data_IF_878794153280
#
_entry.id   IF_878794153280
#
_cell.length_a   1.000
_cell.length_b   1.000
_cell.length_c   1.000
_cell.angle_alpha   90.00
_cell.angle_beta   90.00
_cell.angle_gamma   90.00
#
_symmetry.space_group_name_H-M   'P 1'
#
loop_
_entity.id
_entity.type
_entity.pdbx_description
1 polymer ?
#
# COMPACT_ATOMS: atom_id res chain seq x y z
N UNK A 1 -11.80 10.17 -26.23
CA UNK A 1 -11.63 9.16 -27.22
C UNK A 1 -13.09 8.35 -27.29
N UNK A 2 -13.02 7.98 -28.51
CA UNK A 2 -14.37 6.73 -29.03
C UNK A 2 -13.74 6.18 -30.14
N UNK A 3 -14.54 5.42 -30.16
CA UNK A 3 -14.36 3.84 -30.85
C UNK A 3 -15.39 3.00 -31.53
N UNK A 4 -15.55 2.78 -32.55
CA UNK A 4 -16.81 1.74 -33.09
C UNK A 4 -16.07 0.34 -32.72
N UNK A 5 -16.38 -0.68 -33.18
CA UNK A 5 -16.26 -2.11 -33.25
C UNK A 5 -15.51 -2.48 -34.99
N UNK A 6 -14.56 -2.45 -34.76
CA UNK A 6 -13.72 -2.69 -36.54
C UNK A 6 -12.83 -1.65 -36.58
N UNK A 7 -12.70 -0.48 -35.53
CA UNK A 7 -11.51 0.30 -35.57
C UNK A 7 -10.53 -0.06 -35.32
N UNK A 8 -9.03 0.39 -36.10
CA UNK A 8 -7.73 -0.01 -34.82
C UNK A 8 -7.39 0.94 -34.11
N UNK A 9 -6.87 0.71 -32.97
CA UNK A 9 -6.19 1.01 -31.99
C UNK A 9 -4.86 1.06 -32.31
N UNK A 10 -3.89 1.91 -31.90
CA UNK A 10 -2.29 2.05 -32.44
C UNK A 10 -2.18 3.01 -30.89
N UNK A 11 -0.92 2.73 -30.27
CA UNK A 11 -0.20 2.78 -29.50
C UNK A 11 0.91 3.14 -29.81
N UNK A 12 1.25 4.59 -29.55
CA UNK A 12 2.58 4.89 -29.75
C UNK A 12 3.69 4.51 -28.64
N UNK A 13 4.92 4.47 -29.02
CA UNK A 13 5.86 4.40 -27.91
C UNK A 13 6.41 5.80 -27.99
N UNK A 14 6.49 6.35 -26.67
CA UNK A 14 7.90 7.52 -26.72
C UNK A 14 9.40 6.86 -25.85
N UNK A 15 9.55 5.76 -25.41
CA UNK A 15 10.29 5.09 -25.23
C UNK A 15 11.64 4.01 -26.25
N UNK A 16 12.60 4.52 -26.56
CA UNK A 16 13.50 4.01 -27.49
C UNK A 16 13.79 2.51 -26.98
N UNK A 17 12.90 1.70 -27.22
CA UNK A 17 12.91 0.33 -28.03
C UNK A 17 11.65 -0.58 -27.77
N UNK A 18 10.75 0.38 -27.86
CA UNK A 18 9.19 -0.93 -27.74
C UNK A 18 8.52 -0.46 -29.27
N UNK A 19 8.51 -1.65 -29.57
CA UNK A 19 7.64 -1.56 -31.02
C UNK A 19 6.14 -1.06 -30.88
N UNK A 20 6.03 -0.15 -31.51
CA UNK A 20 4.18 0.48 -32.10
C UNK A 20 3.98 -1.01 -32.24
N UNK A 21 2.80 -0.76 -31.43
CA UNK A 21 1.93 -2.08 -31.50
C UNK A 21 0.42 -1.28 -31.93
N UNK A 22 -0.34 -2.12 -32.79
CA UNK A 22 -1.48 -2.02 -33.56
C UNK A 22 -2.88 -2.98 -33.47
N UNK A 23 -4.00 -3.24 -33.53
CA UNK A 23 -4.90 -4.22 -33.06
C UNK A 23 -6.10 -3.62 -33.16
N UNK A 24 -7.61 -3.96 -33.82
CA UNK A 24 -8.39 -4.03 -33.77
C UNK A 24 -9.12 -3.99 -32.60
N UNK A 25 -10.03 -3.17 -32.74
CA UNK A 25 -11.49 -2.87 -31.48
C UNK A 25 -12.39 -4.21 -32.14
N UNK A 26 -12.87 -4.86 -30.87
CA UNK A 26 -13.24 -6.23 -31.34
C UNK A 26 -14.55 -6.45 -30.34
N UNK A 27 -14.39 -5.69 -29.06
CA UNK A 27 -15.67 -5.32 -28.35
C UNK A 27 -15.25 -3.73 -27.55
N UNK A 28 -16.52 -3.11 -27.37
CA UNK A 28 -16.73 -2.01 -26.75
C UNK A 28 -17.60 -2.28 -25.49
N UNK A 29 -17.31 -1.88 -24.43
CA UNK A 29 -17.60 -1.91 -22.80
C UNK A 29 -18.87 -0.71 -22.18
N UNK A 30 -18.68 0.51 -22.91
CA UNK A 30 -19.20 1.59 -23.01
C UNK A 30 -20.57 1.66 -24.28
N UNK A 31 -21.38 1.61 -24.04
CA UNK A 31 -22.31 2.04 -25.41
C UNK A 31 -21.78 3.87 -26.25
N UNK A 32 -21.01 4.79 -25.31
CA UNK A 32 -20.59 5.78 -26.31
C UNK A 32 -19.27 6.00 -26.86
N UNK A 33 -18.70 4.76 -26.74
CA UNK A 33 -17.70 4.67 -27.38
C UNK A 33 -16.25 4.53 -26.60
N UNK A 34 -16.64 4.83 -25.87
CA UNK A 34 -15.76 5.36 -24.74
C UNK A 34 -14.66 4.00 -24.39
N UNK A 35 -13.46 3.83 -23.52
CA UNK A 35 -12.88 3.15 -23.35
C UNK A 35 -13.50 2.15 -21.85
N UNK A 36 -12.89 0.98 -21.72
CA UNK A 36 -12.35 0.08 -22.73
C UNK A 36 -12.51 -0.33 -23.48
N UNK A 37 -11.63 -1.20 -24.40
CA UNK A 37 -11.81 -1.67 -25.35
C UNK A 37 -11.25 -3.00 -25.47
N UNK A 38 -11.89 -4.06 -25.73
CA UNK A 38 -11.04 -5.50 -26.40
C UNK A 38 -10.60 -5.30 -27.91
N UNK A 39 -9.37 -5.25 -27.79
CA UNK A 39 -8.68 -4.93 -28.72
C UNK A 39 -7.74 -6.84 -28.99
N UNK A 40 -7.80 -6.90 -30.51
CA UNK A 40 -7.55 -7.74 -30.89
C UNK A 40 -5.54 -7.57 -31.95
N UNK A 41 -4.44 -7.70 -30.74
CA UNK A 41 -3.12 -7.58 -31.88
C UNK A 41 -3.34 -8.10 -33.03
N UNK A 42 -2.60 -7.15 -33.44
CA UNK A 42 -2.01 -7.60 -34.92
C UNK A 42 -1.13 -8.33 -34.80
N UNK A 43 -0.06 -8.17 -33.72
CA UNK A 43 1.40 -9.10 -33.77
C UNK A 43 0.99 -10.58 -33.20
N UNK A 44 0.04 -10.77 -32.31
CA UNK A 44 -0.16 -11.91 -31.14
C UNK A 44 -1.93 -12.42 -31.58
N UNK A 45 -2.24 -11.99 -32.22
CA UNK A 45 -3.83 -12.63 -32.51
C UNK A 45 -4.51 -12.51 -31.28
N UNK A 46 -4.11 -11.89 -29.68
CA UNK A 46 -4.62 -11.98 -29.00
C UNK A 46 -5.39 -10.95 -28.52
N UNK A 47 -6.71 -11.65 -27.66
CA UNK A 47 -7.63 -10.32 -27.08
C UNK A 47 -7.48 -9.99 -25.86
N UNK A 48 -6.77 -8.52 -25.92
CA UNK A 48 -6.62 -8.02 -24.29
C UNK A 48 -7.82 -6.97 -24.23
N UNK A 49 -8.14 -6.87 -23.06
CA UNK A 49 -9.12 -5.47 -22.18
C UNK A 49 -7.86 -4.36 -22.30
N UNK A 50 -8.06 -2.92 -22.91
CA UNK A 50 -7.13 -1.77 -23.47
C UNK A 50 -7.70 -0.49 -22.59
N UNK A 51 -7.18 -0.13 -21.31
CA UNK A 51 -7.43 1.29 -21.04
C UNK A 51 -6.38 2.11 -21.99
N UNK A 52 -6.78 2.88 -23.14
CA UNK A 52 -5.38 3.60 -23.93
C UNK A 52 -5.13 4.88 -23.20
N UNK A 53 -4.23 5.09 -22.84
CA UNK A 53 -3.41 6.16 -22.23
C UNK A 53 -3.13 7.25 -23.40
N UNK A 54 -2.43 8.45 -22.80
CA UNK A 54 -2.29 9.59 -23.79
C UNK A 54 -1.76 9.22 -24.77
N UNK A 55 -0.77 8.35 -25.50
CA UNK A 55 -0.59 7.91 -26.72
C UNK A 55 -1.00 7.02 -27.62
N UNK A 56 -2.33 6.62 -27.02
CA UNK A 56 -3.20 6.26 -28.02
C UNK A 56 -3.58 6.85 -29.15
N UNK A 57 -4.14 6.00 -30.10
CA UNK A 57 -4.88 6.75 -31.10
C UNK A 57 -5.91 5.84 -31.43
N UNK A 58 -7.52 6.26 -32.30
CA UNK A 58 -7.93 5.20 -32.66
C UNK A 58 -8.09 5.48 -34.32
N UNK A 59 -8.21 4.70 -35.34
CA UNK A 59 -8.04 4.43 -36.92
C UNK A 59 -9.55 4.61 -37.15
N UNK A 60 -10.46 5.08 -37.74
CA UNK A 60 -11.65 4.92 -38.37
C UNK A 60 -11.16 4.33 -39.86
N UNK A 61 -11.58 2.92 -39.92
CA UNK A 61 -11.51 2.42 -41.58
C UNK A 61 -12.90 2.95 -42.04
N UNK A 62 -12.69 3.37 -42.93
CA UNK A 62 -14.09 3.80 -44.13
C UNK A 62 -14.42 2.10 -44.72
N UNK A 63 -15.60 1.61 -44.87
CA UNK A 63 -16.07 0.69 -45.09
C UNK A 63 -15.94 0.39 -46.56
N UNK A 64 -15.51 -0.81 -46.87
CA UNK A 64 -16.12 -1.09 -48.32
C UNK A 64 -16.10 -2.75 -47.85
N UNK A 65 -17.84 -3.60 -48.16
CA UNK A 65 -17.99 -3.98 -48.26
C UNK A 65 -18.58 -4.95 -49.92
N UNK A 66 -19.06 -5.81 -50.21
CA UNK A 66 -18.76 -7.29 -49.33
C UNK A 66 -18.72 -8.43 -50.68
N UNK A 67 -17.40 -9.51 -50.46
CA UNK A 67 -18.16 -10.55 -51.16
C UNK A 67 -17.51 -12.18 -50.53
N UNK A 68 -18.48 -12.89 -49.76
CA UNK A 68 -18.48 -14.23 -49.81
C UNK A 68 -17.97 -15.63 -49.74
N UNK A 69 -18.00 -16.49 -48.95
CA UNK A 69 -17.83 -17.72 -48.73
C UNK A 69 -16.58 -18.22 -48.14
N UNK A 70 -16.59 -18.89 -46.89
CA UNK A 70 -17.29 -20.44 -46.37
C UNK A 70 -16.20 -21.49 -46.39
N UNK A 71 -15.61 -22.09 -44.98
CA UNK A 71 -15.82 -23.57 -44.49
C UNK A 71 -15.66 -23.63 -43.56
N UNK A 72 -16.55 -23.74 -42.24
CA UNK A 72 -16.16 -25.44 -41.77
C UNK A 72 -15.12 -25.72 -41.14
N UNK A 73 -14.49 -25.39 -39.64
CA UNK A 73 -13.73 -26.71 -39.12
C UNK A 73 -14.18 -26.66 -37.54
N UNK A 74 -14.61 -27.62 -37.07
CA UNK A 74 -15.35 -28.20 -35.81
C UNK A 74 -14.04 -28.82 -35.04
N UNK A 75 -13.32 -28.23 -33.78
CA UNK A 75 -12.33 -28.77 -32.99
C UNK A 75 -12.36 -28.10 -31.34
N UNK A 76 -12.61 -29.08 -30.82
CA UNK A 76 -13.06 -29.66 -29.57
C UNK A 76 -12.20 -28.84 -28.17
N UNK A 77 -13.29 -28.41 -27.31
CA UNK A 77 -12.81 -28.02 -25.98
C UNK A 77 -12.31 -28.69 -25.30
N UNK A 78 -10.71 -28.17 -24.76
CA UNK A 78 -9.73 -28.89 -24.09
C UNK A 78 -10.04 -27.87 -22.70
N UNK A 79 -10.59 -28.24 -21.57
CA UNK A 79 -10.16 -27.53 -20.68
C UNK A 79 -8.73 -27.28 -19.79
N UNK A 80 -8.09 -26.26 -20.11
CA UNK A 80 -6.87 -26.48 -19.14
C UNK A 80 -7.03 -25.57 -18.02
N UNK A 81 -6.64 -26.58 -16.97
CA UNK A 81 -6.97 -26.33 -15.84
C UNK A 81 -5.74 -25.56 -15.12
N UNK A 82 -6.21 -24.37 -14.42
CA UNK A 82 -4.77 -23.17 -14.13
C UNK A 82 -4.58 -23.90 -12.72
N UNK A 83 -3.29 -24.56 -12.50
CA UNK A 83 -2.78 -25.00 -11.55
C UNK A 83 -2.41 -23.65 -10.73
N UNK A 84 -3.03 -23.40 -9.68
CA UNK A 84 -2.67 -22.77 -8.59
C UNK A 84 -1.47 -22.05 -8.84
N UNK A 85 -0.81 -20.97 -8.23
CA UNK A 85 0.24 -20.44 -8.08
C UNK A 85 0.82 -20.94 -7.06
N UNK A 86 2.51 -20.86 -6.72
CA UNK A 86 3.07 -21.03 -5.28
C UNK A 86 2.87 -20.15 -4.54
N UNK A 87 2.57 -20.80 -3.44
CA UNK A 87 2.89 -19.99 -2.20
C UNK A 87 3.58 -19.03 -1.75
N UNK A 88 3.65 -17.88 -2.03
CA UNK A 88 5.13 -16.87 -2.02
C UNK A 88 4.86 -15.49 -3.25
N UNK A 89 4.38 -15.67 -4.02
CA UNK A 89 4.19 -14.79 -5.13
C UNK A 89 3.15 -13.31 -4.71
N UNK A 90 3.34 -12.35 -4.44
CA UNK A 90 2.39 -11.44 -3.82
C UNK A 90 1.37 -11.40 -5.43
N UNK A 91 0.14 -11.78 -4.38
CA UNK A 91 -0.68 -11.99 -5.40
C UNK A 91 -1.51 -10.57 -5.77
N UNK A 92 -1.83 -11.06 -7.61
CA UNK A 92 -2.58 -9.43 -8.31
C UNK A 92 -3.51 -8.68 -7.33
N UNK A 93 -4.78 -9.35 -6.53
CA UNK A 93 -4.57 -8.40 -5.43
C UNK A 93 -4.24 -7.78 -4.38
N UNK A 94 -2.71 -7.98 -4.00
CA UNK A 94 -2.55 -7.16 -3.02
C UNK A 94 -1.33 -6.43 -3.38
N UNK A 95 -0.85 -6.05 -4.89
CA UNK A 95 -1.12 -4.93 -5.40
C UNK A 95 -1.99 -3.64 -5.52
N UNK A 96 -3.06 -3.87 -5.54
CA UNK A 96 -4.41 -2.93 -5.71
C UNK A 96 -4.73 -2.78 -3.74
N UNK A 97 -4.30 -3.41 -3.05
CA UNK A 97 -4.36 -2.79 -1.79
C UNK A 97 -3.27 -2.15 -1.03
N UNK A 98 -2.21 -2.05 -1.59
CA UNK A 98 -0.87 -1.58 -1.32
C UNK A 98 -1.06 -0.10 -2.08
N UNK A 99 -1.48 0.33 -3.39
CA UNK A 99 -1.60 1.57 -3.94
C UNK A 99 -2.67 2.24 -2.74
N UNK A 100 -3.75 1.68 -2.59
CA UNK A 100 -4.97 1.90 -2.07
C UNK A 100 -4.17 2.41 -0.59
N UNK A 101 -3.54 1.77 -0.16
CA UNK A 101 -3.33 2.23 1.58
C UNK A 101 -2.15 3.36 0.99
N UNK A 102 -0.82 3.19 0.19
CA UNK A 102 0.20 4.32 0.02
C UNK A 102 -0.71 5.37 -0.15
N UNK A 103 -1.70 5.14 -1.37
CA UNK A 103 -2.32 6.62 -1.86
C UNK A 103 -3.23 7.29 -0.43
N UNK A 104 -3.81 6.53 0.46
CA UNK A 104 -4.67 7.00 1.62
C UNK A 104 -3.74 7.65 2.86
N UNK A 105 -2.29 7.10 3.10
CA UNK A 105 -1.33 7.21 3.95
C UNK A 105 -0.88 8.99 3.08
N UNK A 106 -0.81 9.12 2.06
CA UNK A 106 -0.33 10.12 1.62
C UNK A 106 -1.50 11.37 1.46
N UNK A 107 -2.65 11.13 1.92
CA UNK A 107 -3.38 11.93 2.05
C UNK A 107 -4.41 12.29 0.55
N UNK A 108 -3.86 11.07 -0.55
CA UNK A 108 -4.58 11.62 -1.69
C UNK A 108 -5.58 11.10 -2.11
N UNK A 109 -6.72 12.27 -2.67
CA UNK A 109 -7.66 11.32 -3.65
C UNK A 109 -7.39 10.47 -4.55
N UNK A 110 -8.63 9.87 -5.28
CA UNK A 110 -7.86 8.82 -6.49
C UNK A 110 -7.85 9.55 -7.39
N UNK A 111 -8.58 10.54 -7.80
CA UNK A 111 -8.56 11.84 -8.90
C UNK A 111 -7.15 12.10 -9.09
N UNK A 112 -6.80 12.72 -7.62
CA UNK A 112 -5.32 13.60 -7.58
C UNK A 112 -4.22 12.34 -8.19
N UNK A 113 -4.14 11.11 -7.42
CA UNK A 113 -3.67 9.98 -7.89
C UNK A 113 -3.38 9.79 -8.88
N UNK A 114 -4.66 9.21 -9.85
CA UNK A 114 -4.62 9.47 -10.97
C UNK A 114 -4.10 10.26 -11.97
N UNK A 115 -4.60 11.34 -11.65
CA UNK A 115 -3.73 12.92 -12.22
C UNK A 115 -2.57 12.70 -12.19
N UNK A 116 -1.48 12.58 -11.53
CA UNK A 116 -0.29 12.57 -10.77
C UNK A 116 0.08 11.35 -11.53
N UNK A 117 -0.15 10.42 -11.88
CA UNK A 117 0.11 8.98 -12.44
C UNK A 117 -0.51 8.59 -13.44
N UNK A 118 -0.94 10.18 -14.77
CA UNK A 118 -1.30 9.92 -16.14
C UNK A 118 -1.91 8.58 -16.08
N UNK A 119 -2.88 8.33 -15.65
CA UNK A 119 -4.30 7.40 -15.62
C UNK A 119 -5.47 7.84 -15.62
N UNK A 120 -6.11 7.36 -16.29
CA UNK A 120 -8.01 7.20 -15.76
C UNK A 120 -8.30 6.95 -13.97
N UNK A 121 -9.00 7.93 -13.30
CA UNK A 121 -9.48 7.39 -12.15
C UNK A 121 -10.50 6.36 -12.08
N UNK A 122 -11.02 5.93 -13.25
CA UNK A 122 -11.80 4.13 -13.31
C UNK A 122 -10.43 3.33 -13.23
N UNK A 123 -9.44 3.60 -14.27
CA UNK A 123 -8.82 2.23 -14.48
C UNK A 123 -7.73 2.59 -13.06
N UNK A 124 -7.39 3.37 -12.48
CA UNK A 124 -6.97 3.34 -10.57
C UNK A 124 -8.00 2.54 -9.52
N UNK A 125 -9.55 2.76 -10.52
CA UNK A 125 -10.11 2.44 -9.30
C UNK A 125 -10.44 0.99 -9.48
N UNK A 126 -10.10 0.64 -10.64
CA UNK A 126 -10.03 -0.93 -10.83
C UNK A 126 -9.00 -1.70 -10.64
N UNK A 127 -7.94 -0.69 -10.84
CA UNK A 127 -6.58 -1.72 -9.74
C UNK A 127 -6.13 -1.84 -8.42
N UNK A 128 -7.22 -0.75 -7.57
CA UNK A 128 -7.40 -0.47 -6.56
C UNK A 128 -8.51 -2.17 -5.66
N UNK A 129 -9.36 -1.94 -6.46
CA UNK A 129 -10.42 -3.09 -6.19
C UNK A 129 -10.87 -4.53 -6.86
N UNK A 130 -9.88 -4.84 -8.08
CA UNK A 130 -9.90 -6.16 -8.37
C UNK A 130 -8.44 -6.57 -7.98
N UNK A 131 -8.35 -7.75 -7.73
CA UNK A 131 -7.01 -8.42 -8.67
C UNK A 131 -7.10 -7.82 -10.18
N UNK A 132 -5.74 -7.04 -10.05
CA UNK A 132 -5.40 -6.44 -11.02
C UNK A 132 -3.85 -6.89 -11.52
N UNK A 133 -3.26 -7.44 -12.62
CA UNK A 133 -1.87 -7.09 -12.73
C UNK A 133 -1.06 -6.17 -13.76
N UNK A 134 -1.23 -4.87 -13.29
CA UNK A 134 -0.81 -3.80 -13.74
C UNK A 134 0.92 -3.72 -14.23
N UNK A 135 0.90 -3.45 -15.71
CA UNK A 135 1.83 -3.74 -16.25
C UNK A 135 3.17 -2.79 -15.59
N UNK A 136 4.31 -2.86 -15.82
CA UNK A 136 5.55 -2.57 -15.01
C UNK A 136 5.44 -0.73 -15.50
N UNK A 137 4.96 -0.51 -16.33
CA UNK A 137 5.49 1.36 -17.05
C UNK A 137 3.66 2.29 -15.66
N UNK A 138 2.74 1.20 -15.58
CA UNK A 138 1.72 1.30 -14.62
C UNK A 138 2.00 1.37 -13.10
N UNK A 139 2.92 0.21 -12.56
CA UNK A 139 3.70 0.20 -11.43
C UNK A 139 4.72 1.84 -11.35
N UNK A 140 5.43 2.06 -11.94
CA UNK A 140 6.44 3.17 -12.36
C UNK A 140 5.49 4.23 -12.28
N UNK A 141 4.72 4.39 -13.02
CA UNK A 141 3.60 5.81 -12.78
C UNK A 141 3.24 6.21 -11.32
N UNK A 142 2.62 4.51 -10.75
CA UNK A 142 1.83 4.67 -9.49
C UNK A 142 2.94 5.09 -8.54
N UNK A 143 3.83 4.19 -8.93
CA UNK A 143 5.28 4.92 -7.40
C UNK A 143 5.67 5.66 -7.45
N UNK A 144 5.68 6.85 -8.69
CA UNK A 144 6.46 7.96 -8.74
C UNK A 144 5.19 9.01 -8.38
N UNK A 145 3.76 8.99 -8.83
CA UNK A 145 3.00 9.30 -8.39
C UNK A 145 2.67 9.45 -6.28
N UNK A 146 3.25 8.25 -5.65
CA UNK A 146 2.67 8.02 -4.90
C UNK A 146 4.22 8.32 -3.84
N UNK A 147 4.96 8.30 -4.42
CA UNK A 147 5.97 8.74 -3.90
C UNK A 147 6.88 7.57 -3.00
N UNK A 148 6.93 6.09 -4.02
CA UNK A 148 7.10 5.19 -3.67
C UNK A 148 8.03 4.04 -4.08
N UNK A 149 8.35 2.74 -4.42
CA UNK A 149 8.47 2.34 -5.35
C UNK A 149 8.42 1.08 -6.12
N UNK A 150 8.41 0.58 -7.24
CA UNK A 150 7.84 -0.61 -7.79
C UNK A 150 8.06 -1.67 -6.68
N UNK A 151 9.06 -2.06 -6.44
CA UNK A 151 9.44 -3.28 -5.41
C UNK A 151 8.22 -2.83 -4.06
N UNK A 152 7.97 -2.11 -3.75
CA UNK A 152 7.22 -1.87 -2.29
C UNK A 152 5.92 -2.04 -2.93
N UNK A 153 5.54 -1.68 -4.00
CA UNK A 153 3.92 -1.98 -4.78
C UNK A 153 3.45 -3.44 -4.95
N UNK A 154 4.42 -4.34 -5.50
CA UNK A 154 4.83 -5.19 -5.59
C UNK A 154 4.86 -6.13 -4.09
N UNK A 155 4.97 -5.55 -3.34
CA UNK A 155 5.08 -6.18 -1.89
C UNK A 155 6.68 -6.92 -1.52
N UNK A 156 7.40 -6.50 -2.66
CA UNK A 156 8.70 -6.91 -2.81
C UNK A 156 9.36 -6.29 -0.81
N UNK A 157 10.14 -7.59 -0.13
CA UNK A 157 10.72 -6.76 0.99
C UNK A 157 10.19 -6.78 2.33
N UNK A 158 9.01 -7.74 1.89
CA UNK A 158 8.00 -7.77 3.07
C UNK A 158 8.34 -8.58 4.36
N UNK A 159 9.33 -9.68 3.47
CA UNK A 159 9.70 -10.11 5.10
C UNK A 159 11.25 -10.34 5.14
N UNK A 160 11.95 -8.84 4.80
CA UNK A 160 13.06 -8.02 5.12
C UNK A 160 12.99 -7.01 5.83
N UNK A 161 13.78 -6.92 7.04
CA UNK A 161 13.68 -6.08 7.93
C UNK A 161 13.57 -4.88 7.18
N UNK A 162 13.04 -3.32 7.42
CA UNK A 162 13.00 -2.22 6.94
C UNK A 162 14.58 -1.42 6.93
N UNK A 163 14.77 -0.54 6.15
CA UNK A 163 16.04 0.44 5.84
C UNK A 163 17.24 -0.58 4.80
N UNK A 164 16.78 -1.10 3.98
CA UNK A 164 17.44 -1.51 3.03
C UNK A 164 17.78 -0.49 1.93
N UNK A 165 17.53 0.43 1.75
CA UNK A 165 17.55 1.70 1.05
C UNK A 165 19.65 2.15 1.12
N UNK A 166 19.79 2.78 -0.01
CA UNK A 166 21.21 3.24 0.48
C UNK A 166 20.94 4.67 0.84
N UNK A 167 22.18 5.03 1.42
CA UNK A 167 22.01 6.00 2.14
C UNK A 167 21.84 7.40 1.73
N UNK A 168 21.55 8.69 2.12
CA UNK A 168 21.43 9.63 1.33
C UNK A 168 23.24 9.92 0.91
N UNK A 169 22.92 11.13 0.29
CA UNK A 169 24.31 12.19 -0.21
C UNK A 169 24.14 13.12 0.86
N UNK A 170 24.91 12.87 2.23
CA UNK A 170 24.77 14.18 3.37
C UNK A 170 23.02 13.80 3.94
N UNK A 171 23.07 12.78 4.69
CA UNK A 171 22.22 13.01 5.88
C UNK A 171 22.57 13.37 6.69
N UNK A 172 21.23 14.23 7.20
CA UNK A 172 21.10 15.26 8.79
C UNK A 172 20.04 14.20 9.29
N UNK A 173 20.66 13.75 10.77
CA UNK A 173 19.87 13.69 12.17
C UNK A 173 19.35 14.67 13.00
N UNK A 174 18.49 15.68 13.11
CA UNK A 174 17.46 16.48 13.29
C UNK A 174 17.08 15.86 14.83
N UNK A 175 16.61 16.33 15.57
CA UNK A 175 15.81 16.28 17.11
C UNK A 175 14.85 17.25 17.04
N UNK A 176 13.53 16.09 17.18
CA UNK A 176 12.11 16.79 16.83
C UNK A 176 12.02 17.51 17.91
N UNK A 177 10.80 18.60 18.48
CA UNK A 177 10.35 18.94 19.22
C UNK A 177 9.18 17.87 19.36
N UNK A 178 8.77 18.50 20.81
CA UNK A 178 7.94 17.53 21.73
C UNK A 178 6.23 17.66 21.03
N UNK A 179 5.94 18.95 20.13
CA UNK A 179 4.70 18.80 19.29
C UNK A 179 4.91 18.15 18.16
N UNK A 180 6.07 18.04 17.32
CA UNK A 180 6.58 17.30 16.26
C UNK A 180 6.31 15.49 16.80
N UNK A 181 6.73 15.24 18.01
CA UNK A 181 7.00 13.64 18.56
C UNK A 181 4.96 13.49 18.67
N UNK A 182 4.48 14.21 19.37
CA UNK A 182 3.08 14.04 19.71
C UNK A 182 2.19 13.72 18.51
N UNK A 183 2.30 14.53 17.47
CA UNK A 183 2.20 14.90 15.91
C UNK A 183 2.66 13.27 15.21
N UNK A 184 3.80 13.12 15.46
CA UNK A 184 3.90 11.21 14.56
C UNK A 184 3.20 10.18 15.38
N UNK A 185 3.60 10.36 16.82
CA UNK A 185 2.86 9.42 18.12
C UNK A 185 1.71 9.03 17.09
N UNK A 186 0.30 9.83 16.46
CA UNK A 186 -0.80 9.36 16.08
C UNK A 186 -2.15 9.34 17.07
N UNK A 187 -2.63 8.82 16.79
CA UNK A 187 -4.08 8.44 17.68
C UNK A 187 -4.01 6.94 17.96
N UNK A 188 -3.57 6.30 17.18
CA UNK A 188 -3.34 4.74 16.86
C UNK A 188 -2.45 4.25 16.16
N UNK A 189 -1.70 3.13 16.49
CA UNK A 189 -0.32 2.10 15.49
C UNK A 189 -0.04 1.11 16.19
N UNK A 190 1.28 0.65 15.51
CA UNK A 190 1.94 -0.29 16.09
C UNK A 190 3.23 0.50 16.16
N UNK A 191 3.07 -0.02 17.57
CA UNK A 191 4.44 0.71 18.23
C UNK A 191 5.43 -0.96 19.02
N UNK A 192 6.42 -0.07 19.80
CA UNK A 192 7.20 -1.36 20.45
C UNK A 192 7.17 -0.99 21.76
N UNK A 193 7.23 -2.05 23.08
CA UNK A 193 7.48 -1.76 24.47
C UNK A 193 8.57 -2.38 24.50
N UNK A 194 9.98 -1.84 24.84
CA UNK A 194 10.42 -2.35 26.18
C UNK A 194 10.37 -2.32 27.11
N UNK A 195 10.46 -3.74 27.67
CA UNK A 195 10.04 -3.90 29.48
C UNK A 195 11.62 -4.74 29.79
N UNK A 196 11.23 -3.95 31.20
CA UNK A 196 13.04 -4.46 32.36
C UNK A 196 12.39 -5.82 33.19
N UNK A 197 12.10 -6.69 33.46
CA UNK A 197 11.48 -8.11 33.74
C UNK A 197 11.97 -7.70 35.03
N UNK A 198 11.66 -8.46 36.35
CA UNK A 198 12.55 -8.57 37.56
C UNK A 198 13.63 -9.30 37.27
N UNK A 199 13.80 -10.43 36.63
CA UNK A 199 14.83 -11.00 36.16
C UNK A 199 16.04 -10.89 35.55
N UNK A 200 16.07 -9.56 34.70
CA UNK A 200 17.16 -8.72 34.29
C UNK A 200 16.99 -8.48 32.96
N UNK A 201 16.20 -9.54 31.87
CA UNK A 201 16.28 -9.90 31.29
C UNK A 201 15.38 -8.79 29.62
N UNK A 202 16.20 -7.85 29.66
CA UNK A 202 15.31 -6.74 28.81
C UNK A 202 14.53 -7.34 27.50
N UNK A 203 13.30 -7.39 27.29
CA UNK A 203 12.27 -7.53 26.27
C UNK A 203 11.31 -6.30 25.57
N UNK A 204 11.55 -6.81 24.27
CA UNK A 204 11.22 -6.03 23.75
C UNK A 204 9.85 -6.62 22.65
N UNK A 205 8.82 -5.92 22.82
CA UNK A 205 7.63 -6.93 22.63
C UNK A 205 6.93 -5.44 21.56
N UNK A 206 5.84 -6.10 20.41
CA UNK A 206 5.51 -5.20 19.36
C UNK A 206 4.11 -5.14 20.31
N UNK A 207 2.85 -3.76 19.87
CA UNK A 207 2.02 -3.59 20.62
C UNK A 207 1.44 -2.81 19.83
N UNK A 208 -0.28 -2.93 19.44
CA UNK A 208 -1.48 -2.16 18.98
C UNK A 208 -1.65 -0.89 19.65
N UNK A 209 -1.53 0.67 19.84
CA UNK A 209 -1.72 1.28 21.04
C UNK A 209 -2.79 2.35 20.26
N UNK A 210 -3.44 3.22 21.12
CA UNK A 210 -3.99 4.42 20.36
C UNK A 210 -3.82 5.27 21.82
N UNK A 211 -3.67 6.68 21.09
CA UNK A 211 -3.39 7.74 22.57
C UNK A 211 -4.19 8.46 22.87
N UNK A 212 -4.63 8.12 24.30
CA UNK A 212 -5.70 8.66 25.09
C UNK A 212 -5.30 9.73 26.02
N UNK A 213 -5.91 10.79 25.94
CA UNK A 213 -5.52 11.92 27.38
C UNK A 213 -3.97 12.01 27.66
N UNK A 214 -2.85 12.02 26.32
CA UNK A 214 -2.04 12.23 26.69
C UNK A 214 -1.10 11.09 27.18
N UNK A 215 -2.10 9.80 27.34
CA UNK A 215 -1.01 8.47 27.38
C UNK A 215 -1.01 7.38 25.99
N UNK A 216 -0.26 6.91 26.53
CA UNK A 216 -0.49 5.60 25.74
C UNK A 216 -0.92 4.60 25.91
N UNK A 217 -1.65 4.03 25.12
CA UNK A 217 -2.73 3.04 25.94
C UNK A 217 -2.38 1.57 25.08
N UNK A 218 -2.58 0.47 25.34
CA UNK A 218 -2.76 -0.64 24.52
C UNK A 218 -2.98 -2.23 25.51
N UNK A 219 -3.37 -3.14 24.61
CA UNK A 219 -3.51 -4.13 24.88
C UNK A 219 -2.93 -5.35 25.64
N UNK A 220 -2.48 -6.05 26.37
CA UNK A 220 -2.12 -6.85 26.31
C UNK A 220 -2.93 -8.25 27.45
N UNK A 221 -2.24 -9.43 27.05
CA UNK A 221 -2.75 -10.62 27.63
C UNK A 221 -2.49 -10.90 29.26
N UNK A 222 -2.91 -11.39 30.37
CA UNK A 222 -2.30 -12.19 31.65
C UNK A 222 -1.26 -12.63 31.40
N UNK A 223 -0.62 -12.66 32.18
CA UNK A 223 1.00 -13.26 32.33
C UNK A 223 1.87 -12.67 31.31
N UNK A 224 1.58 -12.00 30.47
CA UNK A 224 2.82 -10.77 29.22
C UNK A 224 3.50 -10.29 30.43
N UNK A 225 5.12 -10.30 29.52
CA UNK A 225 6.10 -9.27 30.02
C UNK A 225 5.40 -8.26 30.49
N UNK A 226 4.54 -7.19 29.34
CA UNK A 226 4.33 -6.44 29.80
C UNK A 226 2.95 -6.01 31.07
N UNK A 227 2.29 -6.85 30.71
CA UNK A 227 1.44 -7.12 32.04
C UNK A 227 2.36 -6.82 33.56
N UNK A 228 3.76 -8.16 33.33
CA UNK A 228 4.19 -7.88 34.36
C UNK A 228 4.65 -6.96 35.02
N UNK A 229 5.33 -6.17 33.84
CA UNK A 229 5.97 -4.61 34.18
C UNK A 229 6.12 -3.79 34.73
N UNK A 230 4.33 -3.66 34.21
CA UNK A 230 3.07 -2.31 34.58
C UNK A 230 3.20 -2.42 36.56
N UNK A 231 3.55 -1.19 36.81
CA UNK A 231 3.46 -1.14 38.22
C UNK A 231 4.79 -0.87 38.98
N UNK A 232 5.96 -1.94 38.43
CA UNK A 232 6.73 -2.33 38.77
C UNK A 232 8.54 -1.41 38.34
N UNK A 233 8.49 -0.84 36.95
CA UNK A 233 9.39 -0.17 36.82
C UNK A 233 8.95 0.43 35.40
N UNK A 234 9.76 1.85 35.51
CA UNK A 234 9.67 2.46 34.04
C UNK A 234 9.70 1.77 32.37
N UNK A 235 9.20 2.12 31.56
CA UNK A 235 8.83 1.75 30.50
C UNK A 235 9.23 2.20 29.36
N UNK A 236 10.29 1.87 28.23
CA UNK A 236 10.17 2.77 27.00
C UNK A 236 9.03 2.26 25.83
N UNK A 237 8.78 3.05 25.49
CA UNK A 237 7.52 2.88 24.09
C UNK A 237 8.40 3.55 22.84
N UNK A 238 8.51 3.03 21.52
CA UNK A 238 8.57 3.03 20.30
C UNK A 238 7.75 3.17 19.31
N UNK A 239 8.15 4.41 18.44
CA UNK A 239 7.13 4.52 17.07
C UNK A 239 7.93 4.88 16.25
N UNK A 240 8.11 4.57 15.16
CA UNK A 240 9.00 4.43 13.79
C UNK A 240 7.83 4.57 12.72
N UNK A 241 8.94 5.44 11.58
CA UNK A 241 8.92 5.20 10.25
C UNK A 241 10.38 5.71 9.48
N UNK A 242 10.27 4.17 8.60
CA UNK A 242 11.04 4.26 7.55
C UNK A 242 11.05 4.51 6.02
N UNK A 243 11.55 5.08 5.35
CA UNK A 243 11.12 5.15 3.79
C UNK A 243 11.83 5.15 3.47
N UNK A 244 12.71 3.56 2.94
CA UNK A 244 13.38 3.61 1.99
C UNK A 244 13.70 4.30 0.65
N UNK A 245 12.79 4.17 0.02
CA UNK A 245 13.00 5.29 -1.20
C UNK A 245 13.85 6.39 -0.97
N UNK A 246 13.16 7.00 -0.27
CA UNK A 246 13.98 8.34 0.32
C UNK A 246 15.08 8.42 1.41
N UNK A 247 15.91 6.91 1.59
CA UNK A 247 16.19 6.86 2.92
C UNK A 247 16.20 7.75 3.93
N UNK A 248 14.98 8.42 4.03
CA UNK A 248 14.56 9.12 4.83
C UNK A 248 13.58 8.15 6.10
N UNK A 249 13.83 8.89 7.44
CA UNK A 249 12.58 8.42 8.45
C UNK A 249 12.54 8.97 10.04
N UNK A 250 11.79 8.82 10.61
CA UNK A 250 11.61 9.40 12.04
C UNK A 250 11.57 8.35 12.98
N UNK A 251 11.77 8.64 14.16
CA UNK A 251 11.42 7.56 15.40
C UNK A 251 10.98 8.44 16.64
N UNK A 252 10.12 8.09 17.34
CA UNK A 252 9.69 9.00 18.69
C UNK A 252 9.85 7.50 19.90
N UNK A 253 10.53 8.17 21.19
CA UNK A 253 10.57 7.42 21.74
C UNK A 253 10.14 7.91 23.04
N UNK A 254 9.22 7.38 23.74
CA UNK A 254 8.48 7.93 25.20
C UNK A 254 8.88 6.74 26.62
N UNK A 255 9.33 7.48 27.37
CA UNK A 255 9.72 6.53 28.55
C UNK A 255 8.70 7.27 29.73
N UNK A 256 8.19 6.13 30.22
CA UNK A 256 7.35 6.35 31.30
C UNK A 256 7.37 5.30 32.00
N UNK A 257 6.38 5.61 33.33
CA UNK A 257 5.69 4.67 34.64
C UNK A 257 4.38 3.98 33.34
N UNK A 258 4.45 2.00 33.53
CA UNK A 258 3.57 1.84 32.82
C UNK A 258 2.37 1.47 34.00
N UNK A 259 0.89 1.30 33.62
CA UNK A 259 0.19 1.07 34.68
C UNK A 259 -0.96 0.08 34.69
N UNK A 260 -1.55 -0.46 35.08
CA UNK A 260 -2.48 -1.32 34.87
C UNK A 260 -3.60 -0.92 35.12
N UNK A 261 -4.84 -0.81 34.31
CA UNK A 261 -6.07 0.42 33.93
C UNK A 261 -6.78 -0.84 34.71
N UNK A 262 -7.04 -0.50 35.88
CA UNK A 262 -8.40 -1.63 36.37
C UNK A 262 -9.69 -0.98 37.20
N UNK A 263 -9.90 0.60 36.72
CA UNK A 263 -11.11 0.99 37.22
C UNK A 263 -11.86 0.41 36.02
N UNK A 264 -13.25 0.21 35.98
CA UNK A 264 -14.07 -0.39 35.36
C UNK A 264 -14.48 0.55 34.38
N UNK A 265 -14.97 1.84 34.87
CA UNK A 265 -15.12 3.00 33.81
C UNK A 265 -14.28 3.62 32.73
N UNK A 266 -12.92 3.60 33.67
CA UNK A 266 -12.01 3.88 32.32
C UNK A 266 -11.64 2.76 31.30
N UNK A 267 -12.11 1.10 31.78
CA UNK A 267 -11.83 -0.03 30.55
C UNK A 267 -13.07 -0.06 29.50
N UNK A 268 -14.10 0.80 30.10
CA UNK A 268 -15.34 0.78 29.14
C UNK A 268 -14.86 1.94 28.36
N UNK A 269 -14.39 3.23 28.61
CA UNK A 269 -14.13 3.88 28.12
C UNK A 269 -13.08 3.89 26.99
N UNK A 270 -12.13 3.50 27.25
CA UNK A 270 -10.80 2.71 26.51
C UNK A 270 -11.50 2.10 25.31
N UNK A 271 -12.16 0.62 26.12
CA UNK A 271 -12.93 -0.08 24.99
C UNK A 271 -13.86 0.62 24.13
N UNK A 272 -14.68 1.12 24.20
CA UNK A 272 -15.82 2.23 23.38
C UNK A 272 -14.55 2.92 22.53
N UNK A 273 -13.57 3.80 22.83
CA UNK A 273 -13.05 4.74 21.90
C UNK A 273 -11.84 4.27 21.12
N UNK A 274 -11.28 3.13 21.45
CA UNK A 274 -9.97 2.32 20.79
C UNK A 274 -10.53 2.50 19.17
N UNK A 275 -9.49 2.93 18.58
CA UNK A 275 -9.26 2.81 17.35
C UNK A 275 -9.21 1.29 16.46
N UNK A 276 -8.03 0.74 16.74
CA UNK A 276 -7.31 -0.47 16.80
C UNK A 276 -7.59 -1.73 18.00
N UNK A 277 -7.50 -2.79 16.67
CA UNK A 277 -7.82 -3.96 17.91
C UNK A 277 -6.48 -4.73 17.41
N UNK A 278 -6.01 -5.44 18.35
CA UNK A 278 -4.78 -5.91 18.74
C UNK A 278 -4.55 -7.13 17.29
N UNK A 279 -3.56 -6.66 16.89
CA UNK A 279 -2.72 -7.42 15.29
C UNK A 279 -2.58 -9.13 16.08
N UNK A 280 -2.31 -8.90 16.86
CA UNK A 280 -1.87 -10.40 17.97
C UNK A 280 -2.98 -10.61 18.14
N UNK A 281 -4.03 -12.19 17.81
CA UNK A 281 -5.05 -12.16 17.84
C UNK A 281 -5.25 -12.85 19.50
N UNK A 282 -6.02 -13.33 19.94
CA UNK A 282 -6.33 -14.17 21.26
C UNK A 282 -7.07 -13.14 22.32
N UNK A 283 -7.71 -13.41 23.42
CA UNK A 283 -8.32 -12.61 24.35
C UNK A 283 -7.27 -11.53 25.23
N UNK A 284 -7.29 -10.62 24.72
CA UNK A 284 -6.44 -9.62 25.55
C UNK A 284 -7.44 -8.10 25.93
N UNK A 285 -7.59 -8.62 27.18
CA UNK A 285 -8.86 -7.75 28.18
C UNK A 285 -8.03 -6.84 29.12
N UNK A 286 -6.88 -7.12 28.89
CA UNK A 286 -6.30 -6.17 30.25
C UNK A 286 -5.30 -5.00 29.51
N UNK A 287 -6.09 -3.40 30.14
CA UNK A 287 -5.80 -2.40 29.58
C UNK A 287 -3.69 -1.93 30.18
N UNK A 288 -2.92 -1.83 29.31
CA UNK A 288 -2.31 -0.94 29.85
C UNK A 288 -1.79 0.31 29.56
N UNK A 289 -1.88 1.91 30.48
CA UNK A 289 -0.98 2.95 30.48
C UNK A 289 0.09 3.26 30.55
N UNK A 290 0.50 4.06 29.60
CA UNK A 290 1.91 4.66 29.75
C UNK A 290 1.68 6.55 29.56
N UNK A 291 2.22 7.18 30.83
CA UNK A 291 1.63 8.25 30.75
C UNK A 291 3.46 8.64 30.36
N UNK A 292 4.04 9.52 29.59
CA UNK A 292 5.35 9.54 29.37
C UNK A 292 6.08 10.92 30.41
N UNK A 293 6.72 10.56 30.77
CA UNK A 293 7.66 11.50 31.99
C UNK A 293 8.57 12.19 30.88
N UNK A 294 9.31 11.43 29.64
CA UNK A 294 10.14 12.15 28.58
C UNK A 294 9.32 11.46 27.36
N UNK A 295 9.37 12.71 26.44
CA UNK A 295 9.08 12.33 25.22
C UNK A 295 10.38 13.18 24.16
N UNK A 296 11.02 12.19 22.92
CA UNK A 296 11.96 12.48 22.44
C UNK A 296 11.98 12.20 20.90
N UNK A 297 12.52 12.48 20.22
CA UNK A 297 12.62 12.14 18.69
C UNK A 297 13.73 12.55 18.09
N UNK A 298 13.69 11.76 16.56
CA UNK A 298 14.22 11.81 15.59
C UNK A 298 13.76 11.70 14.20
N UNK A 299 14.58 12.60 13.57
CA UNK A 299 14.09 12.66 11.86
C UNK A 299 15.34 12.57 10.96
N UNK A 300 15.72 11.54 9.72
CA UNK A 300 17.20 12.09 9.32
C UNK A 300 16.28 12.14 7.83
N UNK A 301 17.09 13.33 7.36
CA UNK A 301 16.34 13.91 5.96
C UNK A 301 17.80 14.05 5.33
N UNK A 302 17.51 14.38 4.04
CA UNK A 302 19.04 14.77 2.63
C UNK A 302 18.91 16.20 3.99
N UNK A 303 20.27 16.56 3.71
CA UNK A 303 20.63 17.94 3.79
C UNK A 303 20.12 19.10 2.72
N UNK A 304 19.76 20.06 2.86
CA UNK A 304 19.14 20.87 2.25
C UNK A 304 20.21 21.60 1.49
N UNK A 305 20.36 21.66 0.27
CA UNK A 305 21.33 22.19 -0.90
C UNK A 305 21.70 24.23 -0.33
#
# INVERSE_FOLDING_TARGET
MRAHLGDQLVIESQASGAARRDGEIVGLHHEDGTPPYDVRWSDTGEVTLVFPGPDAHVHHLEQEEPMREAQTGTGEADALSIAAPPAGAPGPGDIGRRVAVERRRQGLSREATAGRAHMSPGYLAYVEERPADPTLATLIRLADALGTTVTALRGGGTDLPPGQGYALLHPQLRDLSVGECRTLLSTHGVGRVAVSPSDGSPAVVPVNYDVVDDAIVFRTAPGSVTAAAAGTTEVAFEVDHVDEALSQGWSVLAVGPAELVTDPEAVARLTRDAHTTPWAGGAREMWVSIRPASLTGRRITAADQ
#
